data_IF_135225994662
#
_entry.id   IF_135225994662
#
_cell.length_a   1.000
_cell.length_b   1.000
_cell.length_c   1.000
_cell.angle_alpha   90.00
_cell.angle_beta   90.00
_cell.angle_gamma   90.00
#
_symmetry.space_group_name_H-M   'P 1'
#
loop_
_entity.id
_entity.type
_entity.pdbx_description
1 polymer ?
#
# COMPACT_ATOMS: atom_id res chain seq x y z
N UNK A 1 -6.00 19.93 -22.05
CA UNK A 1 -6.50 19.52 -20.64
C UNK A 1 -7.17 18.12 -20.65
N UNK A 2 -6.42 16.81 -20.85
CA UNK A 2 -7.11 15.88 -21.50
C UNK A 2 -7.17 14.69 -20.81
N UNK A 3 -7.40 14.90 -18.96
CA UNK A 3 -8.30 14.05 -18.23
C UNK A 3 -9.30 14.32 -17.67
N UNK A 4 -10.14 13.32 -17.60
CA UNK A 4 -11.74 13.65 -16.81
C UNK A 4 -11.24 13.16 -15.55
N UNK A 5 -11.90 14.34 -14.44
CA UNK A 5 -11.29 13.96 -13.23
C UNK A 5 -12.72 12.97 -12.37
N UNK A 6 -12.05 12.04 -11.60
CA UNK A 6 -13.27 10.97 -11.16
C UNK A 6 -12.74 10.68 -9.35
N UNK A 7 -13.37 10.71 -8.82
CA UNK A 7 -13.50 10.22 -7.76
C UNK A 7 -13.95 9.07 -6.92
N UNK A 8 -12.90 8.07 -6.65
CA UNK A 8 -13.28 6.38 -6.64
C UNK A 8 -13.61 6.39 -4.96
N UNK A 9 -14.59 5.45 -4.75
CA UNK A 9 -14.76 4.58 -3.48
C UNK A 9 -13.89 3.78 -2.96
N UNK A 10 -12.63 3.93 -1.99
CA UNK A 10 -11.80 2.35 -2.20
C UNK A 10 -11.92 1.75 -0.42
N UNK A 11 -13.10 2.61 -0.36
CA UNK A 11 -13.59 1.63 1.25
C UNK A 11 -13.84 0.13 1.18
N UNK A 12 -12.48 -0.68 1.79
CA UNK A 12 -12.38 -2.34 1.57
C UNK A 12 -11.74 -2.96 0.04
N UNK A 13 -11.77 -1.81 -0.80
CA UNK A 13 -11.23 -2.49 -2.06
C UNK A 13 -9.53 -2.55 -1.56
N UNK A 14 -9.68 -3.71 -2.64
CA UNK A 14 -8.41 -4.00 -2.84
C UNK A 14 -6.95 -2.88 -4.05
N UNK A 15 -6.12 -2.73 -3.31
CA UNK A 15 -5.06 -1.74 -4.35
C UNK A 15 -3.67 -2.13 -4.19
N UNK A 16 -3.36 -2.42 -5.35
CA UNK A 16 -1.92 -2.77 -5.12
C UNK A 16 -0.85 -1.48 -5.77
N UNK A 17 0.08 -1.05 -4.74
CA UNK A 17 1.22 -0.48 -4.66
C UNK A 17 2.53 -0.93 -4.73
N UNK A 18 2.72 -0.80 -5.99
CA UNK A 18 4.09 -0.97 -6.47
C UNK A 18 5.05 0.08 -6.32
N UNK A 19 6.55 -0.77 -5.47
CA UNK A 19 7.71 -0.33 -5.04
C UNK A 19 7.48 0.67 -3.62
N UNK A 20 8.15 0.64 -2.66
CA UNK A 20 8.47 0.73 -1.20
C UNK A 20 9.33 2.39 -0.86
N UNK A 21 9.58 2.91 -1.63
CA UNK A 21 10.29 4.26 -0.99
C UNK A 21 9.31 5.53 -0.60
N UNK A 22 10.25 6.38 0.00
CA UNK A 22 9.42 7.52 0.31
C UNK A 22 7.80 7.94 -1.08
N UNK A 23 8.24 7.93 -2.40
CA UNK A 23 7.23 8.18 -2.81
C UNK A 23 5.49 7.10 -2.66
N UNK A 24 5.97 5.79 -2.77
CA UNK A 24 5.12 4.56 -2.50
C UNK A 24 4.29 5.27 -0.80
N UNK A 25 5.26 5.39 0.25
CA UNK A 25 4.59 5.59 1.78
C UNK A 25 4.08 6.52 1.49
N UNK A 26 4.10 7.97 0.50
CA UNK A 26 3.06 9.06 0.61
C UNK A 26 1.75 8.32 0.30
N UNK A 27 1.28 8.06 -0.79
CA UNK A 27 1.05 7.38 -1.15
C UNK A 27 -0.11 6.20 -0.83
N UNK A 28 0.70 5.32 -0.32
CA UNK A 28 0.33 3.88 0.54
C UNK A 28 -1.64 4.73 2.07
N UNK A 29 -0.60 6.51 2.82
CA UNK A 29 -0.97 6.78 3.70
C UNK A 29 -2.15 7.10 3.33
N UNK A 30 -2.41 7.88 1.93
CA UNK A 30 -3.74 8.43 1.39
C UNK A 30 -4.36 7.45 1.51
N UNK A 31 -4.24 6.36 0.66
CA UNK A 31 -5.22 4.90 0.33
C UNK A 31 -5.82 4.27 1.91
N UNK A 32 -5.22 4.58 2.24
CA UNK A 32 -5.17 3.70 4.04
C UNK A 32 -6.43 4.69 4.74
N UNK A 33 -5.95 5.89 4.55
CA UNK A 33 -7.23 7.22 5.31
C UNK A 33 -8.31 6.89 4.10
N UNK A 34 -8.78 6.52 3.03
CA UNK A 34 -9.16 5.94 2.21
C UNK A 34 -9.80 4.67 2.22
N UNK A 35 -9.64 4.50 3.54
CA UNK A 35 -9.61 2.68 3.95
C UNK A 35 -9.58 1.76 3.65
N UNK A 36 -8.69 1.51 2.22
CA UNK A 36 -8.24 0.86 0.85
C UNK A 36 -8.05 -0.40 1.32
N UNK A 37 -8.01 -1.66 1.17
CA UNK A 37 -6.70 -2.93 1.67
C UNK A 37 -6.06 -2.82 0.54
N UNK A 38 -4.92 -2.04 0.88
CA UNK A 38 -3.56 -1.94 0.37
C UNK A 38 -2.35 -2.88 0.49
N UNK A 39 -2.36 -3.65 -0.73
CA UNK A 39 -1.16 -4.26 -0.68
C UNK A 39 0.02 -3.95 -1.58
N UNK A 40 1.43 -4.26 -1.24
CA UNK A 40 2.52 -3.43 -1.75
C UNK A 40 3.53 -4.62 -2.01
N UNK A 41 3.90 -4.32 -3.16
CA UNK A 41 5.22 -5.26 -4.29
C UNK A 41 5.95 -4.16 -3.92
N UNK A 42 7.70 -4.47 -3.55
CA UNK A 42 8.72 -3.62 -3.44
C UNK A 42 9.86 -4.91 -3.23
N UNK A 43 11.04 -4.45 -3.58
CA UNK A 43 12.36 -5.16 -3.45
C UNK A 43 12.74 -4.72 -1.78
N UNK A 44 12.44 -3.37 -1.75
CA UNK A 44 13.24 -2.49 -0.57
C UNK A 44 11.82 -1.69 0.04
N UNK A 45 11.55 -1.78 1.06
CA UNK A 45 10.39 -0.78 2.07
C UNK A 45 11.41 0.37 2.38
N UNK A 46 10.80 1.53 2.87
CA UNK A 46 11.18 2.83 3.57
C UNK A 46 11.39 2.55 4.86
N UNK A 47 12.24 2.73 5.85
CA UNK A 47 11.93 2.65 7.15
C UNK A 47 10.82 2.59 7.89
N UNK A 48 10.05 3.57 7.31
CA UNK A 48 8.71 3.97 7.71
C UNK A 48 7.87 3.12 7.35
N UNK A 49 7.92 2.79 5.64
CA UNK A 49 6.88 1.93 5.58
C UNK A 49 7.03 0.30 5.82
N UNK A 50 8.24 -0.02 6.32
CA UNK A 50 8.69 -1.13 6.81
C UNK A 50 7.88 -1.28 8.22
N UNK A 51 8.19 -0.63 8.67
CA UNK A 51 7.39 -0.37 10.43
C UNK A 51 5.97 -0.41 10.41
N UNK A 52 5.49 0.49 9.35
CA UNK A 52 4.18 0.24 9.11
C UNK A 52 3.67 -1.08 8.60
N UNK A 53 4.37 -2.32 7.89
CA UNK A 53 3.96 -3.33 7.24
C UNK A 53 4.32 -4.03 9.19
N UNK A 54 5.49 -3.88 9.65
CA UNK A 54 5.06 -4.45 10.68
C UNK A 54 3.99 -4.31 11.56
N UNK A 55 3.79 -3.29 12.02
CA UNK A 55 2.45 -2.85 13.06
C UNK A 55 1.49 -3.75 12.38
N UNK A 56 1.32 -3.51 11.12
CA UNK A 56 0.13 -4.06 10.52
C UNK A 56 -0.05 -5.80 10.15
N UNK A 57 1.18 -6.56 10.45
CA UNK A 57 1.38 -7.77 9.80
C UNK A 57 0.52 -8.02 11.86
N UNK A 58 0.93 -7.80 12.72
CA UNK A 58 0.48 -7.86 13.89
C UNK A 58 -0.90 -7.57 14.30
N UNK A 59 -1.43 -7.19 13.68
CA UNK A 59 -3.23 -6.93 13.72
C UNK A 59 -3.59 -7.51 12.16
N UNK A 60 -3.25 -8.50 11.59
CA UNK A 60 -3.71 -9.18 10.15
C UNK A 60 -3.21 -10.75 10.51
N UNK A 61 -3.65 -11.39 10.60
CA UNK A 61 -3.01 -13.03 10.15
C UNK A 61 -3.29 -12.61 8.33
N UNK A 62 -1.87 -13.25 7.95
CA UNK A 62 -1.49 -13.49 6.66
C UNK A 62 -2.10 -12.08 5.39
N UNK A 63 -1.46 -11.52 4.99
CA UNK A 63 -1.48 -10.73 3.71
C UNK A 63 -0.48 -10.23 2.95
N UNK A 64 1.00 -9.91 3.65
CA UNK A 64 2.03 -9.31 3.61
C UNK A 64 3.41 -10.58 2.79
N UNK A 65 2.88 -11.59 2.10
CA UNK A 65 3.44 -12.57 1.81
C UNK A 65 3.90 -12.54 0.11
N UNK A 66 5.28 -11.65 0.37
CA UNK A 66 6.36 -12.15 -0.51
C UNK A 66 5.76 -12.36 -1.78
N UNK A 67 5.86 -11.12 -2.61
CA UNK A 67 5.96 -11.48 -4.18
C UNK A 67 7.38 -11.05 -4.62
N UNK A 68 8.82 -11.55 -3.98
CA UNK A 68 10.34 -11.62 -4.11
C UNK A 68 10.88 -12.73 -4.06
N UNK A 69 10.66 -13.63 -5.05
CA UNK A 69 11.11 -15.09 -5.79
C UNK A 69 10.85 -15.82 -6.86
N UNK A 70 11.52 -15.14 -7.60
CA UNK A 70 11.87 -15.78 -9.00
C UNK A 70 13.28 -15.50 -9.21
#
# INVERSE_FOLDING_TARGET
>A
MDYLPLFAELKQRPVLVIGGGEIAERKIKFLLRAQAQVQVVAETLSPALADLAARRTQLAGDGIQRLAGG
#
